data_IF_696445769215
#
_entry.id   IF_696445769215
#
_cell.length_a   1.000
_cell.length_b   1.000
_cell.length_c   1.000
_cell.angle_alpha   90.00
_cell.angle_beta   90.00
_cell.angle_gamma   90.00
#
_symmetry.space_group_name_H-M   'P 1'
#
loop_
_entity.id
_entity.type
_entity.pdbx_description
1 polymer ?
#
# COMPACT_ATOMS: atom_id res chain seq x y z
N UNK A 1 -2.28 39.62 -10.97
CA UNK A 1 -3.34 40.85 -11.57
C UNK A 1 -4.98 40.70 -10.09
N UNK A 2 -5.48 41.16 -9.58
CA UNK A 2 -6.90 40.93 -8.95
C UNK A 2 -7.61 41.35 -10.21
N UNK A 3 -8.42 40.43 -10.62
CA UNK A 3 -9.63 40.71 -11.05
C UNK A 3 -11.00 40.34 -10.51
N UNK A 4 -12.05 41.30 -10.81
CA UNK A 4 -13.41 41.38 -10.11
C UNK A 4 -14.62 40.70 -10.59
N UNK A 5 -15.72 40.54 -10.41
CA UNK A 5 -16.77 39.82 -10.91
C UNK A 5 -17.52 41.51 -11.60
N UNK A 6 -17.29 40.98 -12.80
CA UNK A 6 -18.73 41.93 -13.50
C UNK A 6 -19.87 42.33 -12.67
N UNK A 7 -20.46 43.96 -12.16
CA UNK A 7 -21.91 43.89 -11.94
C UNK A 7 -22.86 43.20 -12.42
N UNK A 8 -23.00 43.04 -13.67
CA UNK A 8 -23.78 42.29 -14.65
C UNK A 8 -23.97 40.54 -14.39
N UNK A 9 -22.33 40.24 -13.65
CA UNK A 9 -22.41 38.45 -13.49
C UNK A 9 -23.72 38.29 -12.63
N UNK A 10 -24.15 37.15 -12.69
CA UNK A 10 -25.08 35.94 -12.05
C UNK A 10 -24.66 36.07 -10.61
N UNK A 11 -23.27 36.00 -10.38
CA UNK A 11 -22.57 35.74 -9.14
C UNK A 11 -22.33 37.12 -8.09
N UNK A 12 -22.36 37.76 -8.99
CA UNK A 12 -22.19 39.36 -8.26
C UNK A 12 -23.66 39.57 -7.45
N UNK A 13 -23.10 39.40 -5.89
CA UNK A 13 -23.86 39.69 -5.23
C UNK A 13 -24.20 38.74 -3.85
N UNK A 14 -23.47 37.24 -4.41
CA UNK A 14 -23.87 36.42 -3.87
C UNK A 14 -23.62 36.25 -2.00
N UNK A 15 -22.41 37.02 -1.80
CA UNK A 15 -21.78 37.53 -0.48
C UNK A 15 -20.66 37.26 -0.17
N UNK A 16 -20.21 35.99 -1.00
CA UNK A 16 -19.48 34.98 -0.94
C UNK A 16 -18.74 34.78 -2.94
N UNK A 17 -17.43 34.97 -2.99
CA UNK A 17 -16.70 34.57 -4.49
C UNK A 17 -16.49 32.86 -4.60
N UNK A 18 -16.84 32.14 -5.40
CA UNK A 18 -16.37 30.82 -5.55
C UNK A 18 -15.26 30.60 -5.93
N UNK A 19 -14.00 29.79 -5.10
CA UNK A 19 -12.79 29.84 -5.55
C UNK A 19 -12.70 29.47 -6.29
N UNK A 20 -13.29 28.88 -7.65
CA UNK A 20 -12.94 28.90 -9.13
C UNK A 20 -14.05 28.99 -9.90
N UNK A 21 -13.74 30.06 -11.08
CA UNK A 21 -14.85 30.44 -11.75
C UNK A 21 -14.21 30.58 -13.34
N UNK A 22 -15.23 30.45 -14.36
CA UNK A 22 -15.07 30.26 -15.66
C UNK A 22 -15.64 31.20 -16.33
N UNK A 23 -14.84 32.72 -16.87
CA UNK A 23 -15.18 33.69 -17.32
C UNK A 23 -15.76 33.65 -19.13
N UNK A 24 -16.13 34.60 -19.60
CA UNK A 24 -16.58 34.41 -20.95
C UNK A 24 -15.60 35.60 -22.13
N UNK A 25 -15.79 36.84 -21.40
CA UNK A 25 -14.61 38.12 -21.34
C UNK A 25 -13.98 38.47 -20.36
N UNK A 26 -12.95 38.91 -20.85
CA UNK A 26 -11.98 40.09 -19.70
C UNK A 26 -11.87 41.35 -20.09
N UNK A 27 -12.63 41.94 -19.48
CA UNK A 27 -13.12 43.57 -19.79
C UNK A 27 -12.10 44.76 -19.15
N UNK A 28 -11.08 45.01 -20.32
CA UNK A 28 -10.42 45.75 -19.25
C UNK A 28 -10.46 47.56 -19.16
N UNK A 29 -10.68 48.15 -18.17
CA UNK A 29 -11.32 49.26 -17.98
C UNK A 29 -10.11 50.16 -16.96
N UNK A 30 -10.73 51.15 -15.98
CA UNK A 30 -9.71 50.76 -15.01
C UNK A 30 -9.93 50.17 -14.02
N UNK A 31 -10.82 48.77 -13.88
CA UNK A 31 -10.08 47.84 -12.66
C UNK A 31 -10.58 46.48 -14.05
N UNK A 32 -10.16 45.57 -14.18
CA UNK A 32 -10.42 44.38 -14.42
C UNK A 32 -11.51 43.89 -13.86
N UNK A 33 -12.26 43.58 -15.03
CA UNK A 33 -13.84 42.84 -15.02
C UNK A 33 -14.23 41.49 -15.81
N UNK A 34 -14.78 40.23 -14.94
CA UNK A 34 -14.64 39.02 -15.40
C UNK A 34 -16.25 38.90 -16.04
N UNK A 35 -16.92 38.92 -17.23
CA UNK A 35 -17.94 39.05 -17.84
C UNK A 35 -18.00 37.52 -17.71
N UNK A 36 -19.70 37.30 -18.25
CA UNK A 36 -20.48 35.93 -17.95
C UNK A 36 -19.78 35.03 -17.01
N UNK A 37 -19.79 35.02 -15.90
CA UNK A 37 -19.04 34.08 -14.83
C UNK A 37 -19.45 32.86 -14.35
N UNK A 38 -19.19 31.64 -14.51
CA UNK A 38 -19.55 30.34 -14.17
C UNK A 38 -18.78 29.94 -13.01
N UNK A 39 -19.30 29.26 -11.73
CA UNK A 39 -18.74 29.00 -10.84
C UNK A 39 -18.64 27.26 -11.37
N UNK A 40 -16.98 26.90 -11.03
CA UNK A 40 -17.01 25.37 -11.72
C UNK A 40 -16.20 24.60 -10.36
N UNK A 41 -16.54 23.16 -10.52
CA UNK A 41 -15.53 22.59 -9.60
C UNK A 41 -14.38 22.02 -10.43
N UNK A 42 -13.21 22.28 -9.64
CA UNK A 42 -11.51 22.03 -10.17
C UNK A 42 -11.42 20.61 -10.70
N UNK A 43 -12.26 19.87 -10.01
CA UNK A 43 -11.99 18.15 -10.78
C UNK A 43 -12.22 18.11 -12.42
N UNK A 44 -13.84 19.08 -12.16
CA UNK A 44 -13.94 19.29 -14.14
C UNK A 44 -13.09 19.45 -15.09
N UNK A 45 -12.42 20.77 -14.65
CA UNK A 45 -10.99 21.20 -15.14
C UNK A 45 -9.96 20.25 -15.48
N UNK A 46 -9.33 19.54 -14.91
CA UNK A 46 -8.63 18.54 -14.39
C UNK A 46 -8.99 17.77 -15.59
N UNK A 47 -10.18 16.93 -15.62
CA UNK A 47 -10.82 15.48 -16.35
C UNK A 47 -10.59 16.32 -17.67
N UNK A 48 -11.62 17.70 -18.37
CA UNK A 48 -11.42 18.23 -19.45
C UNK A 48 -10.48 19.00 -20.07
N UNK A 49 -9.00 18.94 -19.25
CA UNK A 49 -7.70 19.84 -19.61
C UNK A 49 -6.76 19.35 -18.83
N UNK A 50 -6.41 17.60 -18.95
CA UNK A 50 -5.49 17.42 -18.10
C UNK A 50 -3.97 17.46 -18.31
N UNK A 51 -3.79 18.23 -19.25
CA UNK A 51 -2.68 19.08 -19.62
C UNK A 51 -1.97 20.56 -19.48
N UNK A 52 -3.60 21.18 -18.62
CA UNK A 52 -3.54 22.53 -18.25
C UNK A 52 -3.84 22.49 -16.86
N UNK A 53 -4.21 21.80 -16.17
CA UNK A 53 -4.97 21.66 -14.72
C UNK A 53 -4.72 20.04 -14.17
N UNK A 54 -4.22 20.79 -12.58
CA UNK A 54 -3.64 19.33 -12.00
C UNK A 54 -4.39 19.51 -10.67
N UNK A 55 -4.88 19.05 -10.22
CA UNK A 55 -5.59 19.43 -8.66
C UNK A 55 -4.30 19.26 -7.75
N UNK A 56 -4.34 20.19 -6.89
CA UNK A 56 -2.79 20.11 -5.88
C UNK A 56 -4.30 20.27 -4.87
N UNK A 57 -4.23 18.54 -4.10
CA UNK A 57 -4.23 18.47 -3.05
C UNK A 57 -4.20 19.02 -2.10
N UNK A 58 -3.05 20.30 -2.09
CA UNK A 58 -2.42 21.14 -0.82
C UNK A 58 -3.10 21.21 0.23
N UNK A 59 -4.41 21.29 0.17
CA UNK A 59 -4.99 22.05 1.32
C UNK A 59 -5.43 20.94 2.62
N UNK A 60 -5.04 19.20 1.72
CA UNK A 60 -5.09 18.70 2.98
C UNK A 60 -3.71 18.53 3.14
N UNK A 61 -2.95 19.25 3.80
CA UNK A 61 -2.05 19.26 4.34
C UNK A 61 -1.51 18.12 4.15
N UNK A 62 0.12 18.46 3.95
CA UNK A 62 1.44 17.41 3.64
C UNK A 62 1.50 16.40 5.20
N UNK A 63 0.94 16.81 6.00
CA UNK A 63 0.66 15.63 7.12
C UNK A 63 0.20 14.52 6.96
N UNK A 64 -1.41 15.36 5.87
CA UNK A 64 -2.36 14.22 5.84
C UNK A 64 -2.11 12.86 5.28
N UNK A 65 -0.80 13.93 4.00
CA UNK A 65 -0.52 12.45 3.08
C UNK A 65 0.55 11.85 3.52
N UNK A 66 1.22 12.04 4.86
CA UNK A 66 2.38 11.58 5.04
C UNK A 66 1.73 10.34 6.29
N UNK A 67 0.37 10.49 6.68
CA UNK A 67 -0.27 10.38 7.62
C UNK A 67 -1.05 9.01 6.57
N UNK A 68 -1.37 9.20 5.72
CA UNK A 68 -1.63 8.22 5.05
C UNK A 68 -1.06 7.04 4.51
N UNK A 69 0.25 7.75 3.82
CA UNK A 69 1.36 6.88 3.59
C UNK A 69 1.61 5.89 4.72
N UNK A 70 1.95 6.40 6.05
CA UNK A 70 2.15 5.82 7.06
C UNK A 70 1.38 4.55 7.50
N UNK A 71 -0.09 5.04 7.60
CA UNK A 71 -0.98 4.05 7.89
C UNK A 71 -1.14 2.91 6.58
N UNK A 72 -1.03 2.78 5.76
CA UNK A 72 -0.85 2.14 4.44
C UNK A 72 0.54 1.35 4.21
N UNK A 73 1.78 1.91 5.05
CA UNK A 73 2.81 1.01 5.16
C UNK A 73 2.60 0.02 6.24
N UNK A 74 2.30 0.42 7.20
CA UNK A 74 1.53 -0.09 8.17
C UNK A 74 0.95 -1.17 8.24
N UNK A 75 -0.04 -0.86 7.67
CA UNK A 75 -1.20 -2.54 6.85
C UNK A 75 -0.59 -3.14 6.69
N UNK A 76 0.05 -2.92 5.33
CA UNK A 76 0.64 -3.72 4.38
C UNK A 76 1.97 -4.64 5.25
N UNK A 77 2.64 -4.09 5.87
CA UNK A 77 3.58 -4.61 7.29
C UNK A 77 3.01 -5.70 7.81
N UNK A 78 1.60 -5.54 8.60
CA UNK A 78 0.95 -6.29 9.05
C UNK A 78 0.12 -7.31 8.71
N UNK A 79 -0.08 -7.24 7.43
CA UNK A 79 -0.54 -8.39 6.67
C UNK A 79 0.62 -9.23 6.25
N UNK A 80 1.72 -9.09 5.59
CA UNK A 80 2.66 -9.66 5.58
C UNK A 80 3.33 -10.50 6.57
N UNK A 81 3.37 -10.10 7.97
CA UNK A 81 3.45 -10.62 8.44
C UNK A 81 2.68 -11.66 9.40
N UNK A 82 1.92 -11.22 9.30
CA UNK A 82 0.14 -12.37 9.43
C UNK A 82 0.60 -13.72 8.47
N UNK A 83 0.93 -13.43 7.22
CA UNK A 83 1.30 -14.38 6.12
C UNK A 83 2.29 -14.63 6.15
N UNK A 84 2.97 -14.94 6.95
CA UNK A 84 4.40 -15.09 7.19
C UNK A 84 4.43 -15.71 8.32
N UNK A 85 3.39 -15.96 9.29
CA UNK A 85 3.10 -16.36 10.74
C UNK A 85 2.41 -17.78 10.10
N UNK A 86 1.16 -17.33 9.41
CA UNK A 86 0.39 -18.55 8.61
C UNK A 86 0.81 -19.70 8.44
N UNK A 87 1.89 -19.03 7.08
CA UNK A 87 2.81 -19.70 6.42
C UNK A 87 3.65 -21.13 7.07
N UNK A 88 4.73 -20.39 8.34
CA UNK A 88 5.52 -20.93 9.39
C UNK A 88 4.38 -22.12 10.30
N UNK A 89 2.96 -21.74 10.09
CA UNK A 89 2.21 -22.69 11.69
C UNK A 89 1.88 -23.62 10.30
N UNK A 90 1.62 -23.58 9.33
CA UNK A 90 1.25 -24.47 8.48
C UNK A 90 2.81 -25.34 8.07
N UNK A 91 3.34 -25.05 7.80
CA UNK A 91 4.79 -25.66 7.71
C UNK A 91 5.41 -26.72 8.72
N UNK A 92 5.04 -25.87 10.15
CA UNK A 92 5.28 -26.74 11.55
C UNK A 92 4.33 -27.96 11.40
N UNK A 93 2.83 -27.94 11.47
CA UNK A 93 1.48 -28.89 11.34
C UNK A 93 2.40 -29.93 10.72
N UNK A 94 2.21 -29.46 9.26
CA UNK A 94 2.87 -30.56 8.26
C UNK A 94 4.45 -31.52 8.30
N UNK A 95 5.19 -30.48 9.45
CA UNK A 95 6.40 -31.25 9.75
C UNK A 95 6.32 -32.52 10.84
N UNK A 96 5.24 -31.97 11.65
CA UNK A 96 4.80 -32.99 12.73
C UNK A 96 4.02 -33.74 11.96
N UNK A 97 3.30 -33.77 11.56
CA UNK A 97 2.13 -34.64 10.74
C UNK A 97 2.97 -35.78 10.35
N UNK A 98 3.98 -35.35 9.64
CA UNK A 98 5.53 -36.22 9.29
C UNK A 98 5.79 -37.04 9.90
N UNK A 99 6.25 -36.23 10.93
CA UNK A 99 7.23 -37.12 11.99
C UNK A 99 6.79 -38.24 12.53
N UNK A 100 4.96 -37.78 12.96
CA UNK A 100 3.97 -38.92 13.28
C UNK A 100 3.92 -39.67 12.78
N UNK A 101 3.80 -39.91 11.11
CA UNK A 101 3.54 -40.72 10.32
C UNK A 101 4.75 -41.69 10.34
N UNK A 102 6.06 -41.16 10.18
CA UNK A 102 7.08 -41.69 10.10
C UNK A 102 7.68 -42.82 11.62
N UNK A 103 7.03 -41.99 12.59
CA UNK A 103 7.33 -42.77 14.01
C UNK A 103 6.08 -43.89 13.99
N UNK A 104 4.69 -43.77 13.59
CA UNK A 104 4.05 -45.10 13.36
C UNK A 104 4.38 -46.26 12.17
N UNK A 105 5.31 -45.62 11.14
CA UNK A 105 5.88 -46.61 10.31
C UNK A 105 7.63 -47.27 10.85
N UNK A 106 7.92 -46.66 11.82
CA UNK A 106 9.14 -47.10 12.25
C UNK A 106 8.49 -48.24 13.47
N UNK A 107 7.45 -47.94 14.46
CA UNK A 107 6.63 -49.00 14.85
C UNK A 107 6.32 -50.04 14.58
N UNK A 108 5.86 -50.15 13.28
CA UNK A 108 5.39 -51.22 12.81
C UNK A 108 6.20 -52.36 12.21
N UNK A 109 8.05 -51.94 11.95
CA UNK A 109 8.68 -52.84 11.44
C UNK A 109 9.32 -53.49 12.29
N UNK A 110 8.67 -54.35 13.16
CA UNK A 110 9.62 -55.07 14.10
C UNK A 110 9.62 -56.63 13.22
N UNK A 111 10.82 -56.98 12.77
CA UNK A 111 11.17 -57.76 12.07
C UNK A 111 11.46 -59.13 13.42
N UNK A 112 10.73 -60.22 13.20
CA UNK A 112 10.59 -61.27 13.74
C UNK A 112 11.75 -61.96 13.77
N UNK A 113 12.97 -61.86 14.41
CA UNK A 113 14.01 -63.04 13.65
C UNK A 113 15.68 -62.17 13.47
N UNK A 114 15.68 -60.86 14.08
CA UNK A 114 17.10 -60.13 13.96
C UNK A 114 18.08 -60.52 14.71
N UNK A 115 18.93 -61.24 14.69
CA UNK A 115 20.02 -61.05 15.38
C UNK A 115 21.34 -60.02 15.58
N UNK A 116 21.69 -59.36 16.52
CA UNK A 116 22.77 -58.67 16.60
C UNK A 116 23.97 -59.04 15.87
N UNK A 117 24.29 -58.79 15.01
CA UNK A 117 25.34 -59.08 14.38
C UNK A 117 26.84 -58.35 14.54
N UNK A 118 27.52 -59.45 15.37
CA UNK A 118 28.91 -57.99 16.35
C UNK A 118 29.31 -57.19 15.54
N UNK A 119 30.19 -56.20 15.84
CA UNK A 119 30.62 -54.81 15.28
C UNK A 119 32.34 -55.41 16.01
N UNK A 120 32.96 -55.46 14.58
CA UNK A 120 34.39 -56.04 14.66
C UNK A 120 35.17 -54.90 15.15
N UNK A 121 35.11 -54.37 16.34
CA UNK A 121 36.70 -53.53 16.32
C UNK A 121 38.01 -53.72 15.63
N UNK A 122 37.92 -52.49 14.87
CA UNK A 122 39.48 -52.61 14.10
C UNK A 122 40.61 -52.04 15.01
N UNK A 123 41.69 -52.92 14.97
CA UNK A 123 42.71 -52.23 15.90
C UNK A 123 43.61 -51.19 15.06
N UNK A 124 43.96 -50.23 15.96
CA UNK A 124 44.76 -49.09 15.28
C UNK A 124 46.04 -49.49 15.56
N UNK A 125 46.72 -49.71 14.19
CA UNK A 125 48.04 -50.27 14.74
C UNK A 125 49.17 -48.95 14.85
N UNK A 126 49.93 -48.93 16.42
CA UNK A 126 50.97 -48.64 16.34
C UNK A 126 51.98 -48.71 15.53
N UNK A 127 53.06 -47.56 15.02
CA UNK A 127 53.82 -47.17 14.24
C UNK A 127 54.71 -46.34 15.33
N UNK A 128 55.99 -46.68 15.72
CA UNK A 128 56.79 -46.20 16.07
C UNK A 128 58.20 -46.10 15.24
N UNK A 129 58.89 -45.33 14.89
CA UNK A 129 60.05 -45.54 15.15
C UNK A 129 60.52 -43.33 15.32
#
# INVERSE_FOLDING_TARGET
MPCHLHPSSALYGLGYTPDYTVYHELVLTTKEYMQCVTAVEPQWLAELGPMFFSIKDSDTSMLEHRKKQREEKTAMEQEMEELRNKQTELENQMKEREKEKRAKESQQIAIPGAHPRGTYLRPTKKLGL
#
